data_IF_004293779431
#
_entry.id   IF_004293779431
#
_cell.length_a   1.000
_cell.length_b   1.000
_cell.length_c   1.000
_cell.angle_alpha   90.00
_cell.angle_beta   90.00
_cell.angle_gamma   90.00
#
_symmetry.space_group_name_H-M   'P 1'
#
loop_
_entity.id
_entity.type
_entity.pdbx_description
1 polymer ?
#
# COMPACT_ATOMS: atom_id res chain seq x y z
N UNK A 1 -23.39 -25.29 -45.59
CA UNK A 1 -23.03 -26.08 -44.41
C UNK A 1 -22.58 -25.46 -43.43
N UNK A 2 -21.49 -24.63 -44.02
CA UNK A 2 -20.34 -23.64 -43.27
C UNK A 2 -21.33 -22.47 -42.57
N UNK A 3 -22.18 -21.73 -42.80
CA UNK A 3 -22.41 -20.30 -42.28
C UNK A 3 -23.48 -21.43 -41.10
N UNK A 4 -24.09 -22.16 -41.42
CA UNK A 4 -24.88 -22.22 -40.34
C UNK A 4 -24.68 -23.08 -38.72
N UNK A 5 -23.69 -23.34 -38.95
CA UNK A 5 -23.04 -24.04 -37.92
C UNK A 5 -21.96 -22.47 -36.63
N UNK A 6 -21.58 -21.67 -37.55
CA UNK A 6 -21.00 -20.71 -37.24
C UNK A 6 -22.21 -19.89 -36.21
N UNK A 7 -23.45 -19.55 -36.60
CA UNK A 7 -24.43 -18.72 -36.20
C UNK A 7 -25.05 -19.43 -35.15
N UNK A 8 -24.80 -20.86 -35.41
CA UNK A 8 -25.41 -22.07 -33.75
C UNK A 8 -24.84 -21.96 -32.88
N UNK A 9 -23.37 -21.91 -32.68
CA UNK A 9 -22.17 -21.15 -31.82
C UNK A 9 -22.31 -20.62 -31.43
N UNK A 10 -22.37 -18.93 -32.25
CA UNK A 10 -22.10 -17.84 -31.47
C UNK A 10 -23.60 -17.77 -30.85
N UNK A 11 -24.81 -18.01 -31.32
CA UNK A 11 -25.69 -17.98 -30.34
C UNK A 11 -25.95 -19.48 -28.67
N UNK A 12 -25.09 -20.20 -28.99
CA UNK A 12 -24.76 -20.92 -27.74
C UNK A 12 -23.75 -20.42 -26.95
N UNK A 13 -22.88 -19.65 -27.30
CA UNK A 13 -22.20 -19.13 -26.31
C UNK A 13 -22.95 -17.78 -25.74
N UNK A 14 -23.39 -17.02 -26.28
CA UNK A 14 -24.09 -15.72 -25.89
C UNK A 14 -25.18 -16.19 -24.76
N UNK A 15 -25.44 -17.51 -25.41
CA UNK A 15 -26.62 -17.70 -24.04
C UNK A 15 -26.03 -18.43 -22.94
N UNK A 16 -24.84 -19.02 -22.98
CA UNK A 16 -23.84 -19.42 -22.12
C UNK A 16 -23.78 -18.48 -21.50
N UNK A 17 -23.06 -17.49 -22.01
CA UNK A 17 -22.96 -15.74 -21.04
C UNK A 17 -24.08 -15.62 -20.56
N UNK A 18 -24.93 -15.37 -21.06
CA UNK A 18 -26.21 -15.03 -20.49
C UNK A 18 -26.68 -16.25 -19.17
N UNK A 19 -26.55 -17.11 -19.33
CA UNK A 19 -26.71 -18.32 -18.10
C UNK A 19 -25.71 -18.27 -17.23
N UNK A 20 -24.24 -17.71 -17.22
CA UNK A 20 -23.42 -17.38 -16.19
C UNK A 20 -23.64 -16.11 -15.60
N UNK A 21 -24.32 -14.89 -16.38
CA UNK A 21 -24.31 -13.51 -15.43
C UNK A 21 -26.00 -14.32 -14.71
N UNK A 22 -26.77 -14.51 -14.74
CA UNK A 22 -27.88 -15.15 -14.11
C UNK A 22 -27.43 -15.44 -13.31
N UNK A 23 -26.79 -16.65 -13.37
CA UNK A 23 -26.20 -17.86 -12.26
C UNK A 23 -25.71 -17.09 -11.01
N UNK A 24 -24.56 -15.93 -11.54
CA UNK A 24 -23.93 -15.23 -10.50
C UNK A 24 -25.07 -14.38 -9.81
N UNK A 25 -25.95 -13.71 -10.65
CA UNK A 25 -26.99 -12.71 -9.64
C UNK A 25 -27.80 -13.48 -8.96
N UNK A 26 -27.90 -15.03 -9.27
CA UNK A 26 -28.62 -15.95 -8.54
C UNK A 26 -27.79 -16.22 -7.23
N UNK A 27 -26.38 -16.16 -7.09
CA UNK A 27 -25.31 -16.96 -5.93
C UNK A 27 -25.50 -15.48 -5.40
N UNK A 28 -25.31 -14.49 -5.86
CA UNK A 28 -25.31 -13.23 -5.13
C UNK A 28 -26.31 -12.94 -4.45
N UNK A 29 -28.19 -13.17 -4.64
CA UNK A 29 -29.06 -13.17 -4.17
C UNK A 29 -29.50 -14.10 -3.08
N UNK A 30 -28.95 -15.43 -3.42
CA UNK A 30 -29.27 -16.39 -2.20
C UNK A 30 -28.29 -16.81 -1.34
N UNK A 31 -27.01 -16.16 -1.23
CA UNK A 31 -26.49 -16.23 -0.01
C UNK A 31 -25.67 -15.01 0.51
N UNK A 32 -26.62 -13.96 0.41
CA UNK A 32 -26.45 -12.11 0.42
C UNK A 32 -25.29 -12.14 1.15
N UNK A 33 -24.12 -12.22 -0.13
CA UNK A 33 -22.83 -12.60 0.02
C UNK A 33 -22.31 -10.72 0.26
N UNK A 34 -21.47 -10.41 1.11
CA UNK A 34 -20.83 -9.19 1.15
C UNK A 34 -20.50 -8.42 0.38
N UNK A 35 -19.68 -7.06 0.30
CA UNK A 35 -19.99 -6.44 -0.78
C UNK A 35 -17.92 -7.05 -1.23
N UNK A 36 -17.28 -7.33 -0.78
CA UNK A 36 -15.98 -8.22 -1.14
C UNK A 36 -16.31 -9.26 -2.01
N UNK A 37 -17.09 -10.29 -1.37
CA UNK A 37 -17.50 -11.58 -2.12
C UNK A 37 -18.00 -11.71 -3.37
N UNK A 38 -19.32 -10.42 -3.46
CA UNK A 38 -20.06 -9.84 -4.76
C UNK A 38 -18.66 -9.46 -5.76
N UNK A 39 -17.86 -8.69 -5.69
CA UNK A 39 -17.10 -8.00 -6.34
C UNK A 39 -16.07 -9.38 -7.08
N UNK A 40 -15.88 -10.04 -5.82
CA UNK A 40 -15.01 -11.16 -6.01
C UNK A 40 -15.57 -12.20 -7.38
N UNK A 41 -17.19 -12.38 -6.76
CA UNK A 41 -17.77 -13.41 -8.12
C UNK A 41 -18.38 -12.51 -9.41
N UNK A 42 -18.15 -11.29 -9.18
CA UNK A 42 -18.58 -10.65 -10.41
C UNK A 42 -17.40 -10.53 -11.63
N UNK A 43 -16.15 -10.51 -10.46
CA UNK A 43 -14.45 -10.03 -11.16
C UNK A 43 -14.20 -11.56 -12.27
N UNK A 44 -14.92 -12.55 -11.47
CA UNK A 44 -14.03 -14.09 -11.72
C UNK A 44 -15.37 -14.42 -13.35
N UNK A 45 -16.41 -14.03 -13.43
CA UNK A 45 -17.51 -13.78 -14.40
C UNK A 45 -17.04 -13.22 -15.70
N UNK A 46 -17.07 -11.85 -14.91
CA UNK A 46 -16.17 -11.10 -16.11
C UNK A 46 -14.83 -11.61 -16.70
N UNK A 47 -14.27 -11.45 -15.97
CA UNK A 47 -12.51 -12.71 -16.76
C UNK A 47 -12.90 -14.06 -17.68
N UNK A 48 -13.47 -14.75 -17.09
CA UNK A 48 -14.48 -16.15 -17.93
C UNK A 48 -14.73 -15.03 -18.97
N UNK A 49 -16.01 -14.71 -19.18
CA UNK A 49 -16.34 -14.36 -20.17
C UNK A 49 -15.73 -13.21 -21.03
N UNK A 50 -14.72 -12.30 -20.47
CA UNK A 50 -13.65 -11.94 -21.26
C UNK A 50 -13.11 -12.81 -22.31
N UNK A 51 -11.94 -14.05 -21.69
CA UNK A 51 -11.92 -14.96 -21.80
C UNK A 51 -12.64 -16.19 -22.94
N UNK A 52 -13.28 -16.19 -23.13
CA UNK A 52 -14.20 -16.79 -23.67
C UNK A 52 -14.59 -15.81 -24.73
N UNK A 53 -14.97 -14.81 -24.81
CA UNK A 53 -15.00 -13.69 -25.85
C UNK A 53 -13.62 -13.05 -26.74
N UNK A 54 -12.57 -13.16 -25.92
CA UNK A 54 -11.05 -13.39 -26.68
C UNK A 54 -11.15 -14.94 -27.48
N UNK A 55 -11.22 -16.28 -26.86
CA UNK A 55 -10.93 -17.15 -27.72
C UNK A 55 -11.90 -17.58 -28.35
N UNK A 56 -13.23 -16.89 -28.96
CA UNK A 56 -14.19 -17.33 -29.58
C UNK A 56 -14.30 -16.44 -31.20
N UNK A 57 -13.29 -15.14 -30.46
CA UNK A 57 -13.13 -13.77 -31.54
C UNK A 57 -11.95 -14.77 -32.62
N UNK A 58 -11.10 -14.85 -31.55
CA UNK A 58 -9.55 -15.45 -31.98
C UNK A 58 -10.07 -16.83 -32.65
N UNK A 59 -11.19 -17.32 -32.83
CA UNK A 59 -11.35 -18.90 -33.29
C UNK A 59 -11.98 -18.64 -34.58
N UNK A 60 -13.06 -17.73 -34.49
CA UNK A 60 -14.09 -17.02 -35.63
C UNK A 60 -13.54 -15.94 -36.54
N UNK A 61 -12.71 -15.32 -36.51
CA UNK A 61 -12.01 -14.35 -36.72
C UNK A 61 -10.36 -14.54 -37.33
N UNK A 62 -10.39 -15.17 -38.49
CA UNK A 62 -8.82 -15.12 -39.32
C UNK A 62 -8.33 -13.36 -39.55
N UNK A 63 -8.22 -12.43 -38.49
CA UNK A 63 -8.20 -11.28 -38.64
C UNK A 63 -8.29 -9.97 -37.73
N UNK A 64 -8.37 -10.38 -36.93
CA UNK A 64 -8.46 -9.24 -35.14
C UNK A 64 -7.04 -9.47 -34.98
N UNK A 65 -6.34 -8.47 -35.11
CA UNK A 65 -4.55 -8.38 -34.94
C UNK A 65 -4.66 -7.66 -33.28
N UNK A 66 -3.73 -7.90 -32.93
CA UNK A 66 -3.49 -7.33 -31.23
C UNK A 66 -3.84 -5.69 -31.47
N UNK A 67 -3.44 -4.96 -32.50
CA UNK A 67 -3.67 -3.66 -32.32
C UNK A 67 -5.34 -3.21 -32.52
N UNK A 68 -5.98 -4.20 -33.12
CA UNK A 68 -7.36 -4.09 -33.39
C UNK A 68 -8.20 -3.84 -32.10
N UNK A 69 -7.44 -5.62 -31.02
CA UNK A 69 -8.20 -5.30 -30.15
C UNK A 69 -7.50 -4.44 -28.69
N UNK A 70 -6.67 -3.65 -29.05
CA UNK A 70 -6.09 -2.77 -28.22
C UNK A 70 -6.73 -1.40 -28.59
N UNK A 71 -6.98 -0.99 -29.53
CA UNK A 71 -7.51 0.20 -29.93
C UNK A 71 -9.19 0.01 -29.26
N UNK A 72 -10.13 -1.23 -29.68
CA UNK A 72 -11.10 -1.55 -29.04
C UNK A 72 -11.17 -1.37 -27.57
N UNK A 73 -10.58 -2.00 -26.63
CA UNK A 73 -10.02 -1.48 -25.15
C UNK A 73 -9.71 -0.06 -24.67
N UNK A 74 -9.02 0.24 -25.87
CA UNK A 74 -9.11 2.18 -25.38
C UNK A 74 -10.31 2.87 -25.44
N UNK A 75 -11.26 2.05 -27.21
CA UNK A 75 -12.41 2.49 -27.15
C UNK A 75 -13.17 2.66 -25.59
N UNK A 76 -13.26 1.70 -25.09
CA UNK A 76 -13.89 0.65 -24.18
C UNK A 76 -13.79 1.92 -23.16
N UNK A 77 -12.45 2.08 -22.70
CA UNK A 77 -11.86 3.03 -21.34
C UNK A 77 -12.89 4.51 -21.72
N UNK A 78 -12.34 4.94 -22.68
CA UNK A 78 -12.95 6.48 -22.95
C UNK A 78 -14.64 6.11 -22.75
N UNK A 79 -15.59 5.68 -23.61
CA UNK A 79 -16.77 5.38 -23.17
C UNK A 79 -17.59 4.85 -21.82
N UNK A 80 -16.62 4.72 -20.76
CA UNK A 80 -17.10 4.25 -20.04
C UNK A 80 -17.11 5.15 -18.49
N UNK A 81 -18.23 5.75 -18.43
CA UNK A 81 -18.63 7.09 -17.30
C UNK A 81 -17.88 6.44 -16.17
N UNK A 82 -17.81 5.13 -15.58
CA UNK A 82 -17.11 4.97 -14.78
C UNK A 82 -15.31 4.76 -14.72
N UNK A 83 -14.86 4.35 -15.67
CA UNK A 83 -13.84 4.47 -15.94
C UNK A 83 -13.30 5.73 -16.14
N UNK A 84 -14.02 6.86 -16.97
CA UNK A 84 -13.35 8.32 -16.71
C UNK A 84 -13.90 9.21 -15.61
N UNK A 85 -14.70 8.63 -14.68
CA UNK A 85 -14.81 9.70 -13.56
C UNK A 85 -13.44 9.03 -12.56
N UNK A 86 -12.84 8.18 -12.22
CA UNK A 86 -12.08 7.80 -11.96
C UNK A 86 -10.90 8.35 -12.37
N UNK A 87 -10.15 7.98 -13.49
CA UNK A 87 -9.09 8.79 -14.63
C UNK A 87 -9.17 10.14 -14.27
N UNK A 88 -10.37 11.17 -14.10
CA UNK A 88 -10.80 12.37 -14.13
C UNK A 88 -10.27 13.02 -12.82
N UNK A 89 -10.29 12.13 -12.00
CA UNK A 89 -9.88 12.80 -10.81
C UNK A 89 -8.67 12.12 -10.73
N UNK A 90 -8.16 11.57 -11.05
CA UNK A 90 -6.58 10.55 -11.16
C UNK A 90 -5.51 12.01 -12.32
N UNK A 91 -6.03 12.90 -13.20
CA UNK A 91 -5.53 13.76 -13.89
C UNK A 91 -5.80 15.15 -13.01
N UNK A 92 -6.75 15.09 -12.49
CA UNK A 92 -6.83 16.71 -11.58
C UNK A 92 -5.52 16.13 -10.65
N UNK A 93 -5.25 15.73 -10.26
CA UNK A 93 -4.62 15.02 -8.55
C UNK A 93 -3.07 15.82 -8.90
N UNK A 94 -2.81 14.65 -10.53
CA UNK A 94 -1.17 14.75 -10.52
C UNK A 94 -1.20 16.07 -11.32
N UNK A 95 -2.40 17.17 -11.94
CA UNK A 95 -2.12 18.44 -12.59
C UNK A 95 -1.87 19.31 -11.34
N UNK A 96 -2.64 19.35 -10.43
CA UNK A 96 -2.70 20.02 -8.99
C UNK A 96 -1.57 19.75 -8.34
N UNK A 97 -1.05 18.69 -8.18
CA UNK A 97 -0.02 17.98 -6.98
C UNK A 97 -1.03 17.66 -5.54
N UNK A 98 -1.93 17.99 -6.06
CA UNK A 98 -3.29 18.10 -4.83
C UNK A 98 -3.95 16.06 -4.94
N UNK A 99 -4.07 15.31 -3.59
CA UNK A 99 -4.34 14.15 -3.55
C UNK A 99 -5.50 13.43 -2.46
N UNK A 100 -6.21 14.83 -1.66
CA UNK A 100 -6.76 14.95 -0.74
C UNK A 100 -8.15 14.05 -1.15
N UNK A 101 -8.16 13.58 -0.15
CA UNK A 101 -9.67 12.83 0.16
C UNK A 101 -11.02 13.17 -0.31
N UNK A 102 -11.42 14.95 -0.37
CA UNK A 102 -12.26 15.41 -1.03
C UNK A 102 -12.33 15.28 -2.25
N UNK A 103 -11.12 15.25 -3.52
CA UNK A 103 -11.59 14.57 -4.55
C UNK A 103 -11.79 13.55 -5.30
N UNK A 104 -11.68 12.58 -4.01
CA UNK A 104 -12.56 11.18 -4.19
C UNK A 104 -14.28 11.25 -3.41
N UNK A 105 -14.56 12.20 -3.20
CA UNK A 105 -15.67 12.18 -2.28
C UNK A 105 -17.45 11.66 -3.26
N UNK A 106 -16.89 11.51 -4.27
CA UNK A 106 -18.01 11.86 -5.59
C UNK A 106 -17.72 10.18 -6.08
N UNK A 107 -16.28 9.68 -6.29
CA UNK A 107 -15.91 8.29 -6.52
C UNK A 107 -16.22 7.19 -5.50
N UNK A 108 -17.45 6.15 -5.92
CA UNK A 108 -17.57 4.67 -5.09
C UNK A 108 -16.65 4.14 -5.34
N UNK A 109 -16.07 3.03 -4.75
CA UNK A 109 -15.33 2.33 -4.39
C UNK A 109 -15.25 1.13 -5.33
N UNK A 110 -16.79 0.47 -5.82
CA UNK A 110 -16.74 -0.20 -6.59
C UNK A 110 -16.51 0.59 -8.58
N UNK A 111 -16.14 2.07 -8.30
CA UNK A 111 -15.48 2.34 -9.91
C UNK A 111 -14.26 2.44 -9.31
N UNK A 112 -13.45 2.29 -8.32
CA UNK A 112 -12.18 1.92 -8.16
C UNK A 112 -11.83 0.71 -8.17
N UNK A 113 -12.86 -0.47 -8.12
CA UNK A 113 -12.55 -1.55 -8.66
C UNK A 113 -12.37 -2.07 -9.76
N UNK A 114 -13.30 -1.32 -10.54
CA UNK A 114 -13.57 -1.46 -11.82
C UNK A 114 -11.66 -1.10 -12.53
N UNK A 115 -11.62 0.07 -12.09
CA UNK A 115 -10.52 0.35 -12.77
C UNK A 115 -9.46 -0.28 -12.64
N UNK A 116 -9.16 -0.87 -11.49
CA UNK A 116 -8.33 -2.20 -10.86
C UNK A 116 -8.47 -3.56 -12.32
N UNK A 117 -9.50 -3.74 -12.42
CA UNK A 117 -10.16 -4.91 -13.15
C UNK A 117 -9.72 -4.60 -14.68
N UNK A 118 -9.82 -3.44 -14.90
CA UNK A 118 -9.71 -3.35 -16.45
C UNK A 118 -8.06 -3.07 -16.61
N UNK A 119 -7.12 -3.12 -15.88
CA UNK A 119 -5.54 -3.72 -15.86
C UNK A 119 -4.83 -4.62 -15.52
N UNK A 120 -6.11 -5.32 -14.62
CA UNK A 120 -5.76 -6.78 -14.52
C UNK A 120 -5.96 -7.44 -15.64
N UNK A 121 -6.72 -6.89 -16.97
CA UNK A 121 -7.06 -7.67 -17.78
C UNK A 121 -6.06 -7.22 -18.64
N UNK A 122 -5.16 -6.34 -19.04
CA UNK A 122 -3.67 -5.98 -19.83
C UNK A 122 -2.92 -6.96 -19.38
N UNK A 123 -2.80 -7.17 -17.82
CA UNK A 123 -1.74 -8.18 -17.45
C UNK A 123 -2.21 -9.29 -18.12
N UNK A 124 -3.32 -9.94 -17.95
CA UNK A 124 -3.29 -11.64 -18.82
C UNK A 124 -2.79 -11.49 -20.31
N UNK A 125 -3.46 -9.91 -20.94
CA UNK A 125 -3.14 -9.96 -22.16
C UNK A 125 -1.55 -10.36 -22.42
N UNK A 126 -0.61 -9.83 -21.63
CA UNK A 126 0.57 -10.04 -21.67
C UNK A 126 1.15 -10.90 -21.11
N UNK A 127 0.40 -11.88 -20.24
CA UNK A 127 1.21 -12.78 -19.77
C UNK A 127 0.95 -14.27 -20.58
N UNK A 128 -0.39 -14.05 -21.42
CA UNK A 128 -0.84 -15.16 -22.25
C UNK A 128 0.52 -14.45 -23.79
N UNK A 129 0.94 -13.74 -23.87
CA UNK A 129 1.85 -13.09 -25.25
C UNK A 129 1.09 -12.43 -26.39
N UNK A 130 -0.39 -12.11 -25.65
CA UNK A 130 -1.13 -11.66 -26.33
C UNK A 130 -0.76 -10.12 -26.96
N UNK A 131 -0.44 -9.82 -25.99
CA UNK A 131 0.06 -8.10 -26.51
C UNK A 131 1.85 -8.01 -26.15
N UNK A 132 2.32 -7.31 -26.29
CA UNK A 132 3.50 -7.01 -25.91
C UNK A 132 3.75 -5.83 -24.85
N UNK A 133 4.26 -5.75 -23.79
CA UNK A 133 4.51 -4.61 -22.71
C UNK A 133 4.58 -2.96 -23.57
N UNK A 134 5.73 -3.06 -24.63
CA UNK A 134 5.46 -2.23 -25.79
C UNK A 134 4.07 -1.44 -26.22
N UNK A 135 3.53 -2.10 -26.48
CA UNK A 135 1.87 -1.99 -27.26
C UNK A 135 1.07 -1.22 -25.99
N UNK A 136 1.21 -2.26 -24.79
CA UNK A 136 0.54 -1.44 -23.96
C UNK A 136 0.90 -0.37 -23.10
N UNK A 137 2.30 0.17 -22.98
CA UNK A 137 3.01 1.14 -22.78
C UNK A 137 2.45 2.30 -23.22
N UNK A 138 2.56 2.22 -24.93
CA UNK A 138 1.92 3.26 -25.31
C UNK A 138 0.71 3.65 -25.71
N UNK A 139 -0.26 3.21 -25.34
CA UNK A 139 -1.66 3.23 -25.02
C UNK A 139 -2.46 3.55 -23.44
N UNK A 140 -1.80 2.69 -22.38
CA UNK A 140 -2.21 2.70 -21.24
C UNK A 140 -1.40 2.76 -20.17
N UNK A 141 -0.17 3.16 -20.44
CA UNK A 141 0.78 3.47 -19.47
C UNK A 141 0.88 4.55 -19.03
N UNK A 142 0.54 5.68 -18.96
CA UNK A 142 0.14 6.81 -18.90
C UNK A 142 -1.07 6.77 -17.59
N UNK A 143 -1.74 6.03 -17.80
CA UNK A 143 -3.38 5.66 -16.89
C UNK A 143 -3.30 4.94 -15.89
N UNK A 144 -2.22 3.61 -16.06
CA UNK A 144 -2.00 2.94 -15.14
C UNK A 144 -0.78 3.40 -13.96
N UNK A 145 0.24 4.49 -14.38
CA UNK A 145 0.84 4.52 -13.52
C UNK A 145 0.29 6.17 -12.78
N UNK A 146 -0.73 7.05 -13.36
CA UNK A 146 -1.31 7.68 -12.61
C UNK A 146 -2.02 6.87 -11.41
N UNK A 147 -2.72 5.60 -11.74
CA UNK A 147 -3.50 4.71 -10.66
C UNK A 147 -2.34 4.47 -9.57
N UNK A 148 -1.88 3.63 -9.93
CA UNK A 148 -0.69 3.11 -9.28
C UNK A 148 -0.12 3.95 -8.12
N UNK A 149 0.38 5.20 -9.04
CA UNK A 149 1.22 5.84 -7.98
C UNK A 149 0.60 6.79 -7.25
N UNK A 150 -0.79 6.82 -7.43
CA UNK A 150 -1.11 7.75 -6.66
C UNK A 150 -1.41 7.65 -5.22
N UNK A 151 -1.28 8.36 -3.99
CA UNK A 151 -1.34 7.98 -2.94
C UNK A 151 -2.44 8.11 -1.90
N UNK A 152 -3.81 8.36 -2.43
CA UNK A 152 -4.94 8.11 -2.08
C UNK A 152 -5.03 6.87 -2.50
N UNK A 153 -5.37 6.49 -3.86
CA UNK A 153 -5.73 4.86 -4.70
C UNK A 153 -4.39 3.87 -3.26
N UNK A 154 -3.43 4.13 -3.28
CA UNK A 154 -2.34 3.49 -2.72
C UNK A 154 -2.84 3.17 -1.56
N UNK A 155 -3.45 4.05 -0.21
CA UNK A 155 -3.52 4.16 0.84
C UNK A 155 -4.98 3.66 1.17
N UNK A 156 -5.90 4.10 0.02
CA UNK A 156 -7.48 3.72 0.47
C UNK A 156 -7.69 1.99 -0.06
N UNK A 157 -7.21 2.21 -0.92
CA UNK A 157 -7.60 0.74 -1.75
C UNK A 157 -6.45 -0.19 -1.99
N UNK A 158 -5.37 -0.28 -2.64
CA UNK A 158 -4.38 -1.16 -3.41
C UNK A 158 -3.75 -1.34 -1.75
N UNK A 159 -2.58 -1.08 -1.34
CA UNK A 159 -2.60 -1.31 0.18
C UNK A 159 -2.52 -2.54 0.83
N UNK A 160 -4.05 -1.60 1.91
CA UNK A 160 -5.03 -2.18 2.26
C UNK A 160 -5.30 -3.52 2.27
N UNK A 161 -5.64 -4.10 0.98
CA UNK A 161 -6.04 -5.55 0.74
C UNK A 161 -5.49 -5.40 -0.41
N UNK A 162 -4.29 -5.81 -0.53
CA UNK A 162 -3.01 -6.08 -1.48
C UNK A 162 -3.09 -6.99 -1.97
N UNK A 163 -3.00 -8.00 -1.44
CA UNK A 163 -3.84 -9.89 -1.81
C UNK A 163 -4.57 -9.73 -3.12
N UNK A 164 -5.75 -9.21 -2.85
CA UNK A 164 -7.29 -9.08 -3.86
C UNK A 164 -6.02 -8.22 -5.37
N UNK A 165 -4.98 -7.98 -5.52
CA UNK A 165 -4.73 -6.85 -7.02
C UNK A 165 -3.32 -7.50 -6.88
N UNK A 166 -3.32 -9.13 -7.03
CA UNK A 166 -2.12 -9.54 -7.10
C UNK A 166 -1.52 -9.16 -8.78
N UNK A 167 -2.54 -9.40 -9.59
CA UNK A 167 -2.52 -8.75 -10.96
C UNK A 167 -2.00 -7.66 -11.75
N UNK A 168 -2.19 -6.03 -10.92
CA UNK A 168 -2.04 -4.84 -10.79
C UNK A 168 -0.59 -5.00 -9.92
N UNK A 169 0.00 -5.30 -9.33
CA UNK A 169 1.79 -5.59 -8.66
C UNK A 169 2.33 -6.40 -10.55
N UNK A 170 1.94 -7.44 -10.31
CA UNK A 170 2.66 -8.31 -11.21
C UNK A 170 2.89 -7.26 -12.39
N UNK A 171 1.79 -6.71 -12.85
CA UNK A 171 1.83 -5.96 -13.92
C UNK A 171 2.41 -4.27 -13.61
N UNK A 172 2.61 -4.45 -12.69
CA UNK A 172 3.64 -2.94 -12.27
C UNK A 172 4.87 -3.80 -12.40
N UNK A 173 4.97 -4.62 -12.17
CA UNK A 173 6.58 -4.74 -11.87
C UNK A 173 7.03 -5.11 -13.56
N UNK A 174 6.25 -6.15 -14.57
CA UNK A 174 6.99 -6.25 -16.06
C UNK A 174 6.92 -4.65 -16.34
N UNK A 175 5.68 -3.66 -16.13
CA UNK A 175 5.98 -2.24 -16.61
C UNK A 175 6.90 -1.42 -16.31
N UNK A 176 7.55 -1.34 -15.21
CA UNK A 176 8.34 -0.20 -14.12
C UNK A 176 10.08 -0.81 -14.78
N UNK A 177 9.86 -2.26 -14.87
CA UNK A 177 11.60 -2.67 -15.49
C UNK A 177 11.10 -2.19 -17.18
N UNK A 178 10.48 -2.28 -17.76
CA UNK A 178 10.44 -1.71 -19.05
C UNK A 178 10.62 -0.65 -19.14
N UNK A 179 10.18 0.37 -18.11
CA UNK A 179 10.34 2.29 -18.48
C UNK A 179 11.68 2.50 -17.72
N UNK A 180 12.29 1.27 -16.93
CA UNK A 180 13.61 1.70 -16.79
C UNK A 180 14.92 1.56 -17.24
N UNK A 181 14.21 0.43 -18.18
CA UNK A 181 15.24 0.07 -19.15
C UNK A 181 15.07 1.21 -20.27
N UNK A 182 13.74 1.68 -20.85
CA UNK A 182 13.78 2.69 -21.55
C UNK A 182 14.20 3.53 -21.63
N UNK A 183 14.56 4.57 -20.07
CA UNK A 183 14.45 5.72 -19.39
C UNK A 183 16.65 5.45 -19.15
N UNK A 184 16.73 4.31 -19.74
CA UNK A 184 18.17 3.96 -19.14
C UNK A 184 19.37 4.72 -20.21
N UNK A 185 20.50 5.45 -19.84
CA UNK A 185 21.47 6.24 -20.67
C UNK A 185 20.54 7.07 -20.68
N UNK A 186 19.42 8.10 -20.79
CA UNK A 186 18.75 9.04 -21.58
C UNK A 186 19.01 10.03 -20.33
N UNK A 187 19.20 11.15 -20.94
CA UNK A 187 19.36 12.65 -20.17
C UNK A 187 17.49 13.25 -20.58
N UNK A 188 16.67 12.13 -19.95
CA UNK A 188 15.20 13.12 -19.71
C UNK A 188 14.30 11.82 -19.68
N UNK A 189 13.24 11.97 -19.30
CA UNK A 189 12.25 10.84 -19.41
C UNK A 189 11.63 10.78 -21.01
N UNK A 190 11.69 9.82 -21.74
CA UNK A 190 11.47 9.29 -22.63
C UNK A 190 10.19 8.81 -22.37
N UNK A 191 9.86 7.67 -20.93
CA UNK A 191 8.36 7.63 -20.76
C UNK A 191 8.07 8.04 -19.12
N UNK A 192 7.67 9.28 -19.29
CA UNK A 192 7.17 9.63 -18.03
C UNK A 192 6.58 9.15 -16.97
N UNK A 193 6.90 8.70 -16.08
CA UNK A 193 6.27 8.09 -14.68
C UNK A 193 5.69 9.30 -14.15
N UNK A 194 4.11 9.41 -13.74
CA UNK A 194 3.64 10.42 -12.94
C UNK A 194 3.37 9.82 -11.36
N UNK A 195 3.17 10.50 -10.80
CA UNK A 195 3.87 10.64 -9.25
C UNK A 195 4.53 9.53 -8.84
N UNK A 196 6.06 9.85 -9.91
CA UNK A 196 7.06 9.01 -9.39
C UNK A 196 7.88 9.36 -7.99
N UNK A 197 7.25 9.98 -7.21
CA UNK A 197 7.58 9.86 -6.10
C UNK A 197 7.05 9.36 -4.85
N UNK A 198 5.54 8.58 -5.58
CA UNK A 198 5.45 7.81 -4.48
C UNK A 198 5.09 6.25 -5.45
N UNK A 199 6.15 6.03 -6.12
CA UNK A 199 6.27 4.30 -6.83
C UNK A 199 6.54 3.59 -5.56
N UNK A 200 5.82 1.98 -5.86
CA UNK A 200 6.04 1.02 -4.65
C UNK A 200 7.43 0.76 -4.93
N UNK A 201 8.33 0.60 -3.24
CA UNK A 201 9.52 0.58 -3.55
C UNK A 201 9.56 -1.24 -4.30
N UNK A 202 11.18 -1.43 -4.67
CA UNK A 202 11.47 -2.36 -5.29
C UNK A 202 11.38 -3.77 -4.59
N UNK A 203 12.21 -3.59 -2.79
CA UNK A 203 11.24 -4.14 -1.84
C UNK A 203 10.80 -4.69 -1.69
N UNK A 204 9.04 -4.13 -1.50
CA UNK A 204 7.84 -4.53 -1.57
C UNK A 204 7.24 -5.32 -2.32
N UNK A 205 7.77 -5.01 -3.87
CA UNK A 205 7.72 -6.14 -5.53
C UNK A 205 8.63 -7.41 -5.15
N UNK A 206 9.67 -7.13 -4.48
CA UNK A 206 10.46 -8.47 -4.97
C UNK A 206 10.47 -9.21 -3.52
N UNK A 207 10.23 -9.01 -2.69
CA UNK A 207 9.31 -9.99 -1.43
C UNK A 207 8.19 -10.19 -1.43
N UNK A 208 7.36 -9.78 -2.51
CA UNK A 208 5.95 -9.84 -2.17
C UNK A 208 5.42 -9.58 -1.03
N UNK A 209 5.66 -8.57 -0.70
CA UNK A 209 4.59 -8.03 0.77
C UNK A 209 3.86 -7.72 0.89
N UNK A 210 2.91 -7.40 -0.58
CA UNK A 210 1.10 -7.61 -1.10
C UNK A 210 1.08 -8.97 -0.62
N UNK A 211 1.56 -10.04 -0.34
CA UNK A 211 0.80 -11.34 -0.47
C UNK A 211 0.78 -11.03 1.19
N UNK A 212 0.84 -10.27 2.04
CA UNK A 212 0.67 -10.94 3.56
C UNK A 212 -0.03 -9.83 4.13
N UNK A 213 -1.17 -9.04 3.28
CA UNK A 213 -2.04 -8.40 4.15
C UNK A 213 -3.00 -9.27 5.13
N UNK A 214 -3.35 -8.56 6.34
CA UNK A 214 -4.21 -9.24 7.34
C UNK A 214 -5.41 -8.58 7.21
N UNK A 215 -5.71 -7.82 6.32
CA UNK A 215 -6.97 -6.97 5.75
C UNK A 215 -7.26 -5.81 6.76
N UNK A 216 -8.51 -4.82 7.08
CA UNK A 216 -8.62 -3.79 8.06
C UNK A 216 -8.81 -3.87 9.55
N UNK A 217 -8.55 -5.01 9.90
CA UNK A 217 -9.40 -5.30 11.18
C UNK A 217 -8.66 -4.90 12.62
N UNK A 218 -7.28 -4.60 12.45
CA UNK A 218 -6.43 -4.00 13.21
C UNK A 218 -6.04 -2.45 12.71
N UNK A 219 -6.76 -1.59 11.87
CA UNK A 219 -6.56 -0.33 11.77
C UNK A 219 -7.69 0.24 12.14
N UNK A 220 -6.88 1.72 12.79
CA UNK A 220 -7.69 2.88 13.14
C UNK A 220 -8.15 1.79 14.76
N UNK A 221 -7.57 1.06 15.30
CA UNK A 221 -8.43 0.35 16.55
C UNK A 221 -7.96 1.49 17.85
N UNK A 222 -9.26 1.89 18.36
CA UNK A 222 -8.48 2.61 19.65
C UNK A 222 -8.21 1.80 20.59
N UNK A 223 -7.29 2.27 21.46
CA UNK A 223 -6.27 2.26 22.64
C UNK A 223 -6.15 2.74 23.59
N UNK A 224 -6.48 3.80 23.44
CA UNK A 224 -6.18 4.74 24.76
C UNK A 224 -6.93 5.76 24.74
N UNK A 225 -8.11 6.75 25.61
CA UNK A 225 -8.33 8.10 25.78
C UNK A 225 -7.68 8.74 26.51
N UNK A 226 -6.73 10.10 26.21
CA UNK A 226 -5.99 10.61 27.05
C UNK A 226 -6.50 12.14 27.37
N UNK A 227 -5.58 12.36 27.99
CA UNK A 227 -6.17 14.00 28.83
C UNK A 227 -6.42 14.85 27.43
N UNK A 228 -7.50 16.35 27.55
CA UNK A 228 -7.24 17.06 26.53
C UNK A 228 -8.49 16.33 25.38
N UNK A 229 -8.77 14.90 25.43
CA UNK A 229 -9.41 14.43 24.37
C UNK A 229 -8.75 13.92 23.46
N UNK A 230 -7.46 14.06 23.59
CA UNK A 230 -6.54 13.21 22.39
C UNK A 230 -6.76 11.71 22.31
N UNK A 231 -6.75 11.45 21.22
CA UNK A 231 -7.08 9.65 20.93
C UNK A 231 -5.96 8.78 20.45
N UNK A 232 -5.29 7.70 20.83
CA UNK A 232 -4.50 7.26 21.21
C UNK A 232 -5.25 6.18 20.23
N UNK A 233 -4.77 5.11 19.07
CA UNK A 233 -5.34 4.27 18.17
C UNK A 233 -3.87 3.66 17.47
N UNK A 234 -4.12 1.98 17.11
CA UNK A 234 -3.43 1.78 15.86
C UNK A 234 -3.59 2.50 14.76
N UNK A 235 -2.39 2.54 13.79
CA UNK A 235 -2.41 2.92 12.49
C UNK A 235 -2.30 1.88 11.60
N UNK A 236 -2.83 2.57 10.11
CA UNK A 236 -3.05 1.47 8.96
C UNK A 236 -2.06 1.97 7.79
N UNK A 237 -2.62 1.57 6.41
CA UNK A 237 -2.30 2.14 5.20
C UNK A 237 -2.83 3.41 5.19
N UNK A 238 -4.35 3.76 5.56
CA UNK A 238 -4.87 4.93 5.55
C UNK A 238 -4.24 6.50 6.03
N UNK A 239 -3.40 6.28 6.97
CA UNK A 239 -2.74 7.15 7.56
C UNK A 239 -1.26 7.04 7.21
N UNK A 240 -0.92 6.92 5.79
CA UNK A 240 0.77 6.48 5.44
C UNK A 240 1.03 8.14 5.47
N UNK A 241 0.06 8.87 4.71
CA UNK A 241 0.91 10.19 4.34
C UNK A 241 0.67 11.24 4.92
N UNK A 242 0.19 10.87 6.17
CA UNK A 242 -0.37 11.66 7.25
C UNK A 242 1.14 11.76 8.55
N UNK A 243 1.13 10.31 8.82
CA UNK A 243 2.79 10.02 9.42
C UNK A 243 3.69 10.50 8.63
N UNK A 244 4.18 10.45 7.27
CA UNK A 244 4.95 11.30 6.85
C UNK A 244 4.67 12.46 6.64
N UNK A 245 3.87 13.50 6.78
CA UNK A 245 3.93 14.65 6.69
C UNK A 245 4.31 15.32 8.91
N UNK A 246 3.50 15.15 9.53
CA UNK A 246 3.97 14.58 10.45
C UNK A 246 5.37 14.49 10.65
N UNK A 247 5.89 13.62 10.29
CA UNK A 247 7.56 13.29 10.77
C UNK A 247 8.70 14.46 9.33
N UNK A 248 8.11 14.80 8.57
CA UNK A 248 9.06 15.92 7.82
C UNK A 248 8.26 17.66 8.16
N UNK A 249 7.54 17.55 9.21
CA UNK A 249 6.81 18.63 9.81
C UNK A 249 8.04 18.90 11.08
N UNK A 250 8.15 17.23 11.66
CA UNK A 250 8.80 17.57 13.03
C UNK A 250 10.26 17.96 12.83
N UNK A 251 10.69 16.78 12.02
CA UNK A 251 12.38 17.38 11.92
C UNK A 251 12.54 18.11 10.59
N UNK A 252 12.27 18.82 10.06
CA UNK A 252 12.03 20.44 9.40
C UNK A 252 12.23 21.29 10.95
N UNK A 253 11.56 21.28 11.93
CA UNK A 253 11.47 21.78 13.23
C UNK A 253 12.42 21.84 14.18
N UNK A 254 13.64 20.49 13.48
CA UNK A 254 14.08 20.01 14.59
C UNK A 254 15.69 21.37 14.52
N UNK A 255 16.28 21.55 15.82
CA UNK A 255 17.21 22.72 15.97
C UNK A 255 18.65 21.85 15.08
N UNK A 256 18.90 20.74 15.35
CA UNK A 256 19.96 19.51 15.32
C UNK A 256 18.95 18.35 14.26
N UNK A 257 19.32 18.59 12.64
CA UNK A 257 18.65 16.95 11.95
C UNK A 257 19.46 16.20 12.91
N UNK A 258 20.59 15.56 13.25
CA UNK A 258 21.36 14.32 13.62
C UNK A 258 20.49 14.01 14.73
N UNK A 259 19.75 14.61 15.79
CA UNK A 259 19.10 14.10 16.93
C UNK A 259 18.07 12.87 16.24
N UNK A 260 16.95 12.97 15.60
CA UNK A 260 16.34 12.16 14.80
C UNK A 260 16.74 11.67 13.42
N UNK A 261 16.61 10.20 13.14
CA UNK A 261 16.94 9.64 11.64
C UNK A 261 15.30 9.56 11.38
N UNK A 262 14.68 9.95 10.26
CA UNK A 262 13.63 9.68 9.78
C UNK A 262 13.58 8.26 9.02
N UNK A 263 12.18 7.98 8.76
CA UNK A 263 11.60 6.66 8.11
C UNK A 263 11.60 7.05 6.83
N UNK A 264 12.13 6.37 5.82
CA UNK A 264 11.50 6.46 4.35
C UNK A 264 10.07 5.84 4.01
N UNK A 265 9.66 6.22 3.04
CA UNK A 265 8.57 5.66 2.64
C UNK A 265 8.57 4.61 2.24
N UNK A 266 9.39 3.55 2.20
CA UNK A 266 9.74 2.24 1.52
C UNK A 266 9.98 1.46 3.19
N UNK A 267 10.54 2.16 4.60
CA UNK A 267 10.20 1.96 5.49
C UNK A 267 8.87 1.72 6.04
N UNK A 268 8.42 2.87 6.32
CA UNK A 268 6.91 3.17 6.71
C UNK A 268 5.95 2.21 6.38
N UNK A 269 6.09 1.45 4.52
CA UNK A 269 5.23 0.84 4.30
C UNK A 269 5.33 -0.44 4.54
N UNK A 270 6.68 -0.90 4.78
CA UNK A 270 7.28 -2.05 5.34
C UNK A 270 6.87 -2.68 6.57
N UNK A 271 6.93 -1.23 7.65
CA UNK A 271 6.32 -1.88 8.88
C UNK A 271 4.53 -1.49 8.96
N UNK A 272 3.98 -1.03 8.24
CA UNK A 272 2.58 -1.01 7.85
C UNK A 272 1.78 -2.52 7.32
N UNK A 273 2.79 -3.10 6.76
CA UNK A 273 2.84 -4.31 6.44
C UNK A 273 3.16 -5.45 7.46
N UNK A 274 3.98 -5.31 7.90
CA UNK A 274 4.61 -6.17 9.08
C UNK A 274 4.89 -6.20 10.40
N UNK A 275 4.99 -4.59 10.79
CA UNK A 275 5.08 -4.35 12.28
C UNK A 275 3.81 -3.62 12.89
N UNK A 276 4.40 -2.41 13.58
CA UNK A 276 3.07 -2.42 15.13
C UNK A 276 3.48 -0.45 14.77
N UNK A 277 2.26 -0.06 14.28
CA UNK A 277 2.22 1.48 14.17
C UNK A 277 1.03 1.92 15.16
N UNK A 278 1.46 2.96 16.03
CA UNK A 278 0.26 3.65 16.93
C UNK A 278 0.83 5.15 16.77
N UNK A 279 -0.88 5.68 16.88
CA UNK A 279 -0.82 7.33 16.67
C UNK A 279 -1.53 7.83 17.52
N UNK A 280 -1.02 9.35 18.18
CA UNK A 280 -2.42 10.11 18.91
C UNK A 280 -2.41 11.20 17.70
N UNK A 281 -4.36 11.28 17.74
CA UNK A 281 -5.23 12.15 17.20
C UNK A 281 -5.17 13.32 18.23
N UNK A 282 -5.58 14.66 18.11
CA UNK A 282 -5.99 15.42 18.51
C UNK A 282 -7.97 15.57 18.43
N UNK A 283 -8.64 15.99 18.74
CA UNK A 283 -9.79 16.25 18.97
C UNK A 283 -10.84 16.87 17.26
N UNK A 284 -9.99 17.15 16.28
CA UNK A 284 -10.14 17.54 15.12
C UNK A 284 -9.82 16.08 14.21
N UNK A 285 -9.15 14.79 14.96
CA UNK A 285 -8.63 13.67 14.35
C UNK A 285 -7.33 13.78 13.41
N UNK A 286 -6.84 14.78 13.62
CA UNK A 286 -5.40 15.05 12.98
C UNK A 286 -4.59 14.48 13.97
N UNK A 287 -3.26 13.60 12.98
CA UNK A 287 -2.37 12.89 13.72
C UNK A 287 -1.35 13.92 14.36
N UNK A 288 -1.12 13.98 15.64
CA UNK A 288 -0.25 14.83 16.03
C UNK A 288 1.18 14.30 17.01
N UNK A 289 0.82 12.81 16.98
CA UNK A 289 2.43 12.08 17.40
C UNK A 289 1.88 10.75 16.86
N UNK A 290 3.08 9.85 16.67
CA UNK A 290 3.23 8.40 16.10
C UNK A 290 4.60 7.65 16.69
N UNK A 291 4.31 6.76 17.06
CA UNK A 291 5.36 5.14 16.87
C UNK A 291 5.62 4.37 16.24
N UNK A 292 6.69 3.46 15.46
CA UNK A 292 6.63 2.44 14.98
C UNK A 292 7.36 1.19 15.86
N UNK A 293 7.04 0.31 15.90
CA UNK A 293 7.40 -0.77 17.14
C UNK A 293 7.99 -1.81 15.77
N UNK A 294 8.68 -2.43 15.31
CA UNK A 294 9.54 -3.28 14.38
C UNK A 294 9.38 -4.78 15.06
N UNK A 295 8.36 -5.48 14.96
CA UNK A 295 8.22 -7.11 15.08
C UNK A 295 9.53 -7.76 15.61
N UNK A 296 9.16 -8.76 16.70
CA UNK A 296 10.65 -10.27 16.35
C UNK A 296 10.97 -10.32 15.30
N UNK A 297 11.46 -10.22 14.30
CA UNK A 297 11.74 -10.89 12.91
C UNK A 297 13.29 -10.41 13.10
N UNK A 298 13.83 -10.84 11.81
CA UNK A 298 15.33 -10.72 11.60
C UNK A 298 15.36 -9.52 10.59
N UNK A 299 16.39 -8.43 10.48
CA UNK A 299 16.30 -7.76 9.56
C UNK A 299 17.39 -6.85 10.07
N UNK A 300 17.39 -5.98 9.32
CA UNK A 300 18.66 -4.43 9.33
C UNK A 300 17.87 -3.41 10.23
N UNK A 301 16.35 -3.82 10.36
CA UNK A 301 15.45 -2.82 11.35
C UNK A 301 15.74 -3.58 12.86
N UNK A 302 15.81 -4.64 12.48
CA UNK A 302 16.10 -5.16 14.37
C UNK A 302 17.59 -4.96 14.98
N UNK A 303 17.51 -4.28 16.59
CA UNK A 303 18.69 -3.79 16.84
C UNK A 303 18.90 -5.29 17.93
N UNK A 304 18.20 -6.39 17.68
CA UNK A 304 18.69 -7.49 18.38
C UNK A 304 19.75 -8.49 17.86
N UNK A 305 20.22 -8.41 16.89
CA UNK A 305 21.50 -8.38 16.58
C UNK A 305 22.96 -7.59 16.74
N UNK A 306 22.49 -6.18 17.32
CA UNK A 306 23.36 -4.95 17.53
C UNK A 306 24.09 -5.45 19.66
N UNK A 307 23.08 -6.48 20.36
CA UNK A 307 23.33 -7.36 21.64
C UNK A 307 23.20 -8.83 21.61
N UNK A 308 23.59 -9.14 20.70
CA UNK A 308 23.48 -10.67 20.51
C UNK A 308 22.48 -11.04 21.14
N UNK A 309 21.58 -10.92 20.91
CA UNK A 309 20.05 -11.59 20.88
C UNK A 309 18.95 -12.43 20.05
N UNK A 310 18.55 -13.17 20.40
CA UNK A 310 17.70 -13.90 19.78
C UNK A 310 16.52 -12.69 18.96
N UNK A 311 16.08 -12.65 17.63
CA UNK A 311 15.13 -11.56 17.07
C UNK A 311 13.86 -11.71 17.35
N UNK A 312 13.64 -13.19 17.85
CA UNK A 312 12.57 -13.47 18.52
C UNK A 312 12.14 -13.41 19.78
N UNK A 313 13.40 -13.20 20.35
CA UNK A 313 12.47 -11.99 21.76
C UNK A 313 12.55 -10.89 21.72
N UNK A 314 12.97 -10.21 20.76
CA UNK A 314 12.80 -8.76 20.75
C UNK A 314 12.22 -7.93 20.34
N UNK A 315 11.64 -6.85 20.57
CA UNK A 315 10.94 -5.92 19.68
C UNK A 315 11.83 -4.14 19.89
N UNK A 316 11.60 -3.98 18.60
CA UNK A 316 12.57 -2.31 18.04
C UNK A 316 11.47 -1.37 18.33
N UNK A 317 11.74 -0.77 19.65
CA UNK A 317 10.79 0.53 19.48
C UNK A 317 11.76 1.48 18.45
N UNK A 318 11.43 1.87 17.43
CA UNK A 318 12.41 2.28 16.01
C UNK A 318 12.24 3.68 16.16
N UNK A 319 10.93 4.23 15.86
CA UNK A 319 10.74 5.56 15.56
C UNK A 319 9.78 5.81 16.66
N UNK A 320 9.54 7.40 17.27
CA UNK A 320 9.18 7.83 17.92
C UNK A 320 8.40 9.75 17.28
N UNK A 321 7.67 10.14 17.10
CA UNK A 321 7.54 11.22 16.49
C UNK A 321 6.48 12.08 17.51
N UNK A 322 6.71 13.66 17.89
CA UNK A 322 5.51 14.14 18.85
C UNK A 322 5.51 15.34 18.02
N UNK A 323 4.85 16.22 17.15
CA UNK A 323 4.17 17.21 17.19
C UNK A 323 5.10 18.73 18.21
N UNK A 324 5.23 19.43 17.78
CA UNK A 324 6.20 20.50 18.86
C UNK A 324 4.93 21.02 19.41
N UNK A 325 4.16 21.40 19.18
CA UNK A 325 2.82 21.90 20.31
C UNK A 325 2.56 20.90 20.97
N UNK A 326 2.72 19.95 20.92
CA UNK A 326 2.42 18.49 21.62
C UNK A 326 3.23 18.33 22.59
N UNK A 327 4.60 18.78 22.99
CA UNK A 327 5.52 18.25 23.62
C UNK A 327 5.64 18.36 25.26
N UNK A 328 6.02 17.58 26.05
CA UNK A 328 5.48 17.71 27.65
C UNK A 328 4.40 17.20 27.90
N UNK A 329 3.36 16.16 26.38
CA UNK A 329 2.29 16.23 27.60
C UNK A 329 2.30 14.30 27.51
N UNK A 330 3.66 13.81 27.53
CA UNK A 330 3.74 12.31 28.14
C UNK A 330 3.46 11.74 27.11
N UNK A 331 3.43 11.80 25.84
CA UNK A 331 2.95 11.16 24.58
C UNK A 331 3.94 10.27 24.17
N UNK A 332 5.42 10.22 24.00
CA UNK A 332 6.18 9.41 24.05
C UNK A 332 6.10 8.48 24.89
N UNK A 333 5.93 8.74 26.42
CA UNK A 333 6.40 7.60 27.60
C UNK A 333 4.71 6.71 27.49
N UNK A 334 3.34 7.41 26.56
CA UNK A 334 2.64 6.32 26.54
C UNK A 334 2.58 5.61 25.53
N UNK A 335 3.23 5.39 24.23
CA UNK A 335 4.00 4.77 23.33
C UNK A 335 4.73 3.87 23.86
N UNK A 336 5.78 4.21 24.58
CA UNK A 336 6.58 3.31 25.43
C UNK A 336 5.72 1.94 26.77
N UNK A 337 4.74 2.61 27.10
CA UNK A 337 3.88 1.58 27.99
C UNK A 337 2.93 0.97 27.28
N UNK A 338 2.19 1.41 25.72
CA UNK A 338 1.85 0.81 24.77
C UNK A 338 3.36 -0.86 24.05
N UNK A 339 4.27 -0.05 23.93
CA UNK A 339 4.88 -1.39 22.99
C UNK A 339 5.34 -2.18 24.36
N UNK A 340 5.44 -1.66 25.40
CA UNK A 340 5.63 -2.87 26.75
C UNK A 340 4.70 -3.52 27.03
N UNK A 341 3.52 -3.72 26.90
CA UNK A 341 1.94 -4.02 26.41
C UNK A 341 1.51 -5.33 25.23
N UNK A 342 2.72 -4.91 24.23
CA UNK A 342 2.58 -5.44 22.65
C UNK A 342 3.68 -6.41 22.66
N UNK A 343 5.14 -6.27 23.46
CA UNK A 343 5.99 -6.78 23.67
C UNK A 343 5.58 -7.81 24.62
N UNK A 344 4.65 -8.39 26.03
CA UNK A 344 4.04 -8.66 26.65
C UNK A 344 3.01 -9.99 25.91
N UNK A 345 2.55 -9.34 25.08
CA UNK A 345 1.20 -10.18 24.28
C UNK A 345 2.13 -11.33 23.32
N UNK A 346 3.23 -10.26 22.33
CA UNK A 346 3.74 -11.62 21.87
C UNK A 346 5.22 -12.13 21.84
N UNK A 347 4.96 -12.35 23.52
CA UNK A 347 6.26 -13.38 24.68
C UNK A 347 7.83 -12.84 23.88
N UNK A 348 7.48 -11.29 24.00
CA UNK A 348 8.99 -11.23 23.88
C UNK A 348 9.43 -10.93 25.11
N UNK A 349 11.09 -10.76 25.47
CA UNK A 349 11.75 -10.72 26.36
C UNK A 349 12.16 -9.16 26.70
N UNK A 350 12.72 -8.40 25.46
CA UNK A 350 13.33 -7.39 25.63
C UNK A 350 12.62 -6.43 24.39
N UNK A 351 12.97 -5.20 24.90
CA UNK A 351 12.23 -4.32 24.40
C UNK A 351 13.69 -3.17 23.62
N UNK A 352 14.23 -2.71 22.79
CA UNK A 352 15.40 -2.01 22.42
C UNK A 352 15.09 -0.96 21.30
N UNK A 353 15.55 0.25 21.97
CA UNK A 353 15.41 1.24 21.47
C UNK A 353 17.05 2.01 20.79
N UNK A 354 17.01 3.16 19.58
CA UNK A 354 18.11 3.91 19.73
C UNK A 354 17.63 4.85 19.75
N UNK A 355 18.63 6.05 20.63
CA UNK A 355 18.73 7.32 20.76
C UNK A 355 19.80 8.14 20.64
N UNK A 356 19.66 9.27 19.85
CA UNK A 356 20.98 10.36 19.86
C UNK A 356 21.63 10.68 21.40
N UNK A 357 22.22 10.41 22.13
CA UNK A 357 22.79 11.01 23.16
C UNK A 357 22.43 12.31 23.26
N UNK A 358 22.66 13.38 23.19
CA UNK A 358 22.59 14.67 22.65
C UNK A 358 20.63 14.79 23.27
N UNK A 359 19.98 13.72 22.78
CA UNK A 359 17.93 13.93 22.36
C UNK A 359 18.24 13.73 23.81
N UNK A 360 18.17 14.78 25.05
CA UNK A 360 17.67 14.40 26.37
C UNK A 360 16.66 14.15 26.77
N UNK A 361 15.68 14.69 25.80
CA UNK A 361 13.91 14.75 26.51
C UNK A 361 13.81 13.25 25.95
N UNK A 362 14.10 12.92 25.07
CA UNK A 362 13.54 11.55 24.54
C UNK A 362 14.38 10.32 25.12
N UNK A 363 15.84 10.39 25.29
CA UNK A 363 16.69 9.49 26.40
C UNK A 363 16.02 9.34 27.42
N UNK A 364 15.49 10.88 28.20
CA UNK A 364 14.79 10.99 30.11
C UNK A 364 13.60 10.07 29.60
N UNK A 365 12.76 10.01 28.90
CA UNK A 365 11.29 9.00 28.45
C UNK A 365 11.55 7.58 28.53
N UNK A 366 12.86 6.64 27.99
CA UNK A 366 13.19 6.12 28.17
C UNK A 366 13.50 5.77 29.49
N UNK A 367 14.64 5.83 29.89
CA UNK A 367 15.16 6.08 30.88
C UNK A 367 14.32 6.06 32.23
N UNK A 368 12.78 6.66 32.25
CA UNK A 368 12.29 6.80 33.31
C UNK A 368 11.64 5.88 33.58
N UNK A 369 11.19 5.03 32.12
CA UNK A 369 10.11 4.20 32.31
C UNK A 369 11.29 2.63 32.51
N UNK A 370 12.38 2.77 33.25
CA UNK A 370 13.50 1.87 33.24
C UNK A 370 14.03 0.91 32.49
N UNK A 371 14.22 1.63 30.94
CA UNK A 371 15.66 1.44 30.35
C UNK A 371 16.44 1.99 30.43
N UNK A 372 18.07 1.10 30.33
CA UNK A 372 18.92 0.87 30.35
C UNK A 372 20.01 1.39 29.15
N UNK A 373 20.56 1.75 29.11
CA UNK A 373 21.74 2.36 28.09
C UNK A 373 22.99 1.24 28.30
N UNK A 374 22.07 0.20 26.98
CA UNK A 374 23.19 -1.43 27.14
C UNK A 374 24.63 -1.00 26.35
N UNK A 375 24.89 -0.08 25.43
CA UNK A 375 25.74 0.09 24.17
C UNK A 375 25.62 1.45 23.86
N UNK A 376 26.59 2.03 22.62
CA UNK A 376 26.51 3.51 22.01
C UNK A 376 27.58 2.76 20.78
N UNK A 377 26.67 3.01 20.08
CA UNK A 377 27.79 2.69 18.52
C UNK A 377 27.00 3.60 17.45
N UNK A 378 27.65 3.47 16.34
CA UNK A 378 27.46 4.18 15.22
C UNK A 378 26.87 3.30 13.87
N UNK A 379 25.17 4.37 13.88
CA UNK A 379 24.39 4.11 13.39
C UNK A 379 23.92 4.36 11.99
N UNK A 380 22.77 4.23 11.42
CA UNK A 380 22.00 5.30 10.29
C UNK A 380 23.50 6.37 9.53
N UNK A 381 24.27 5.60 8.76
CA UNK A 381 25.06 6.59 8.11
C UNK A 381 26.37 7.32 9.21
N UNK A 382 26.52 7.00 9.87
CA UNK A 382 27.38 7.53 10.70
C UNK A 382 27.03 7.91 12.01
N UNK A 383 26.17 7.72 12.27
CA UNK A 383 25.33 8.77 13.77
C UNK A 383 25.78 7.84 15.16
N UNK A 384 26.33 8.47 16.23
CA UNK A 384 25.69 7.54 17.33
C UNK A 384 25.25 7.59 18.05
N UNK A 385 24.78 6.47 18.65
CA UNK A 385 23.96 6.23 19.47
C UNK A 385 23.81 5.47 20.36
N UNK A 386 22.69 5.65 21.16
CA UNK A 386 22.88 4.70 22.43
C UNK A 386 21.64 3.53 21.79
N UNK A 387 22.25 2.31 22.40
CA UNK A 387 21.04 1.05 22.55
C UNK A 387 20.42 1.22 23.84
N UNK A 388 19.22 1.48 24.12
CA UNK A 388 18.32 1.60 25.38
C UNK A 388 17.99 0.11 24.98
N UNK A 389 17.95 -0.77 26.27
CA UNK A 389 17.13 -2.23 26.54
C UNK A 389 16.34 -1.71 27.57
N UNK A 390 15.16 -2.29 27.78
CA UNK A 390 14.12 -2.39 28.75
C UNK A 390 14.13 -4.06 28.58
N UNK A 391 14.41 -4.94 29.69
CA UNK A 391 14.48 -6.23 29.94
C UNK A 391 12.91 -6.33 30.57
N UNK A 392 11.81 -6.88 29.97
CA UNK A 392 10.42 -7.57 30.70
C UNK A 392 10.49 -8.56 31.35
N UNK A 393 10.31 -8.18 33.01
CA UNK A 393 10.91 -9.27 33.89
C UNK A 393 9.81 -10.41 33.64
N UNK A 394 10.18 -11.57 33.95
CA UNK A 394 9.27 -13.29 33.48
C UNK A 394 8.26 -13.31 34.29
#
# INVERSE_FOLDING_TARGET
MKMKYKTSISILISMASVVLVLLCLLVVHTFRTGEEATVGIFSLAATLVGTIFIAVELKNGSDVTCSDMLINLNNYFHESDRLMKVYEVLENSENDGDYGYERWKDVSSVEVAQYCTFFENLYLLHRHHIASIEDLDDLFGYRFFLFVNNPYIQEKYILPTSSSYVQVFELYQVWIKYRKKENSGKNGWQRHVPSGQYMLPESYLDDKLYLYDYGLSDYNKEVDELADGFKMKTLGFDSLSAVMELQVSVVGGLPDKNLFFPLSREELIESLQLDNLCGICDTDGRLVAFCVVVSNRCGVRSLASDLGLDPSSVMTFDAVVVDAECRGRGFQQRFIDWSMGLARSKGCRFILATVDPANAPSKRNFISKGFVVAKTKSKYGGLTRDILEFELGS
#
